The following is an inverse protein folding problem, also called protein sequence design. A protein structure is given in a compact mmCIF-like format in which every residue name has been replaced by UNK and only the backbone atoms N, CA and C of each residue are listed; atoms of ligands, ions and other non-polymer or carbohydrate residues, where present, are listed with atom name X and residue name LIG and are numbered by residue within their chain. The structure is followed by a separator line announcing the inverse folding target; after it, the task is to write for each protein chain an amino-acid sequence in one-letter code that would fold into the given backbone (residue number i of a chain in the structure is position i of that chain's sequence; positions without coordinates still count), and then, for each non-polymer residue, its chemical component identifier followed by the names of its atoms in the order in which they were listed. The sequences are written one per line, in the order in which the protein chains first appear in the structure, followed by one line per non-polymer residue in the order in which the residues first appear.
data_IF_922564619542
#
_entry.id   IF_922564619542
#
_cell.length_a   1.000
_cell.length_b   1.000
_cell.length_c   1.000
_cell.angle_alpha   90.00
_cell.angle_beta   90.00
_cell.angle_gamma   90.00
#
_symmetry.space_group_name_H-M   'P 1'
#
loop_
_entity.id
_entity.type
_entity.pdbx_description
1 polymer ?
#
# COMPACT_ATOMS: atom_id res chain seq x y z
N UNK A 1 13.09 23.21 -33.45
CA UNK A 1 13.55 22.67 -32.30
C UNK A 1 12.67 22.48 -30.80
N UNK A 2 12.14 21.66 -30.42
CA UNK A 2 11.11 21.49 -29.92
C UNK A 2 11.80 21.84 -28.22
N UNK A 3 11.70 22.55 -27.12
CA UNK A 3 12.18 22.82 -26.28
C UNK A 3 12.69 21.08 -25.04
N UNK A 4 14.02 20.38 -25.01
CA UNK A 4 13.41 19.13 -24.19
C UNK A 4 12.65 19.29 -22.60
N UNK A 5 11.39 18.68 -22.85
CA UNK A 5 11.03 18.96 -21.57
C UNK A 5 11.23 18.81 -19.96
N UNK A 6 11.19 19.79 -19.24
CA UNK A 6 11.89 19.86 -17.97
C UNK A 6 11.91 18.96 -17.60
N UNK A 7 12.69 18.72 -16.37
CA UNK A 7 13.65 17.08 -15.83
C UNK A 7 12.39 17.13 -14.73
N UNK A 8 11.97 15.53 -14.46
CA UNK A 8 11.01 15.45 -13.56
C UNK A 8 12.13 15.54 -12.40
N UNK A 9 10.96 16.26 -11.73
CA UNK A 9 11.26 16.33 -9.96
C UNK A 9 11.71 14.56 -9.22
N UNK A 10 12.49 14.34 -9.17
CA UNK A 10 12.89 12.90 -8.34
C UNK A 10 11.37 12.96 -7.46
N UNK A 11 11.20 11.59 -7.68
CA UNK A 11 9.79 11.34 -7.56
C UNK A 11 10.17 11.04 -5.16
N UNK A 12 11.30 11.44 -5.36
CA UNK A 12 11.81 10.89 -3.76
C UNK A 12 11.75 12.38 -3.29
N UNK A 13 11.21 12.73 -1.97
CA UNK A 13 11.15 13.94 -1.18
C UNK A 13 12.51 14.05 -0.53
N UNK A 14 13.09 15.52 -0.80
CA UNK A 14 14.02 15.93 -0.64
C UNK A 14 14.23 16.13 0.75
N UNK A 15 13.21 16.09 2.12
CA UNK A 15 13.06 16.18 3.29
C UNK A 15 12.74 15.46 4.15
N UNK A 16 13.70 13.82 4.44
CA UNK A 16 13.58 12.83 5.55
C UNK A 16 12.57 13.03 6.64
N UNK A 17 12.75 14.25 6.92
CA UNK A 17 11.46 14.62 8.27
C UNK A 17 10.22 15.27 8.15
N UNK A 18 9.88 15.37 7.12
CA UNK A 18 8.36 15.59 6.84
C UNK A 18 7.48 14.84 6.87
N UNK A 19 6.77 14.71 8.47
CA UNK A 19 5.83 14.09 8.97
C UNK A 19 4.71 14.37 8.02
N UNK A 20 4.52 13.14 6.89
CA UNK A 20 3.02 13.05 6.39
C UNK A 20 1.86 12.25 7.18
N UNK A 21 1.53 13.32 8.15
CA UNK A 21 0.18 12.99 9.27
C UNK A 21 -1.00 12.93 7.81
N UNK A 22 -0.58 11.75 7.11
CA UNK A 22 -2.22 11.97 6.24
C UNK A 22 -3.04 11.04 7.77
N UNK A 23 -4.19 12.01 7.64
CA UNK A 23 -5.12 11.37 8.80
C UNK A 23 -6.17 11.46 7.47
N UNK A 24 -6.18 10.23 6.69
CA UNK A 24 -7.29 9.90 5.90
C UNK A 24 -8.38 9.33 6.91
N UNK A 25 -9.02 9.79 7.18
CA UNK A 25 -10.26 9.54 7.38
C UNK A 25 -10.71 8.00 6.83
N UNK A 26 -10.85 7.08 7.56
CA UNK A 26 -10.65 5.98 6.64
C UNK A 26 -12.18 5.49 5.99
N UNK A 27 -12.70 6.06 4.52
CA UNK A 27 -13.77 5.96 4.19
C UNK A 27 -14.07 5.00 4.24
N UNK A 28 -15.07 3.97 5.39
CA UNK A 28 -15.49 2.89 5.73
C UNK A 28 -16.88 2.40 4.84
N UNK A 29 -17.06 3.48 4.29
CA UNK A 29 -18.35 3.13 3.02
C UNK A 29 -19.16 2.32 2.63
N UNK A 30 -17.77 1.20 2.01
CA UNK A 30 -17.82 -0.17 1.31
C UNK A 30 -18.52 -0.89 2.22
N UNK A 31 -17.38 -0.91 3.34
CA UNK A 31 -18.12 -1.80 4.63
C UNK A 31 -19.61 -1.62 5.52
N UNK A 32 -19.71 -0.47 5.22
CA UNK A 32 -20.98 0.00 5.61
C UNK A 32 -22.60 -0.35 4.59
N UNK A 33 -21.79 -0.32 3.37
CA UNK A 33 -22.77 -0.42 1.95
C UNK A 33 -22.90 -1.98 2.23
N UNK A 34 -21.93 -2.99 2.08
CA UNK A 34 -21.80 -4.32 1.99
C UNK A 34 -22.21 -5.07 3.41
N UNK A 35 -22.32 -4.41 4.36
CA UNK A 35 -22.91 -4.81 5.97
C UNK A 35 -24.59 -4.80 6.00
N UNK A 36 -24.78 -3.28 5.29
CA UNK A 36 -26.52 -3.02 5.25
C UNK A 36 -26.94 -4.42 3.91
N UNK A 37 -26.43 -4.41 3.11
CA UNK A 37 -26.56 -5.06 1.93
C UNK A 37 -26.75 -6.50 2.49
N UNK A 38 -25.89 -7.19 3.17
CA UNK A 38 -26.18 -8.00 3.73
C UNK A 38 -27.36 -8.64 4.93
N UNK A 39 -27.44 -7.62 6.00
CA UNK A 39 -28.47 -7.05 6.33
C UNK A 39 -29.94 -7.52 5.71
N UNK A 40 -30.12 -6.70 4.86
CA UNK A 40 -31.19 -6.37 4.17
C UNK A 40 -31.34 -7.53 3.00
N UNK A 41 -30.76 -8.03 2.57
CA UNK A 41 -30.65 -9.24 1.88
C UNK A 41 -31.60 -10.43 2.59
N UNK A 42 -30.76 -10.85 3.95
CA UNK A 42 -30.91 -11.78 4.89
C UNK A 42 -32.68 -11.51 5.44
N UNK A 43 -33.25 -9.95 5.66
CA UNK A 43 -34.22 -9.90 6.25
C UNK A 43 -35.28 -10.08 4.94
N UNK A 44 -35.05 -9.78 4.01
CA UNK A 44 -35.69 -9.78 2.99
C UNK A 44 -35.84 -11.37 2.64
N UNK A 45 -34.94 -12.35 2.58
CA UNK A 45 -35.22 -13.98 2.37
C UNK A 45 -36.40 -14.05 3.64
N UNK A 46 -36.18 -13.61 4.49
CA UNK A 46 -36.24 -15.12 5.96
C UNK A 46 -38.20 -14.09 6.06
N UNK A 47 -37.84 -12.58 6.15
CA UNK A 47 -39.80 -11.94 6.11
C UNK A 47 -40.63 -12.03 4.87
N UNK A 48 -39.98 -12.30 4.06
CA UNK A 48 -40.53 -12.16 2.89
C UNK A 48 -41.65 -11.06 2.14
N UNK A 49 -41.32 -9.71 2.69
CA UNK A 49 -41.51 -8.88 2.66
C UNK A 49 -41.08 -7.29 1.99
N UNK A 50 -41.17 -6.70 1.21
CA UNK A 50 -40.46 -5.84 0.02
C UNK A 50 -40.79 -4.67 1.30
N UNK A 51 -39.98 -4.49 2.19
CA UNK A 51 -39.77 -2.90 2.37
C UNK A 51 -38.63 -2.27 1.94
N UNK A 52 -39.17 -1.33 1.57
CA UNK A 52 -38.65 0.05 1.06
C UNK A 52 -37.61 0.51 0.16
N UNK A 53 -36.82 -0.76 0.15
CA UNK A 53 -35.13 -0.84 -0.48
C UNK A 53 -35.30 -1.53 -2.15
N UNK A 54 -36.59 -1.69 -2.21
CA UNK A 54 -37.11 -2.42 -3.44
C UNK A 54 -37.25 -2.25 -4.37
N UNK A 55 -37.11 -0.44 -4.50
CA UNK A 55 -36.70 -0.08 -5.92
C UNK A 55 -35.37 0.22 -6.10
N UNK A 56 -34.45 0.46 -4.85
CA UNK A 56 -33.03 -0.13 -5.33
C UNK A 56 -32.81 -1.56 -5.26
N UNK A 57 -33.24 -2.55 -5.09
CA UNK A 57 -32.78 -3.87 -5.75
C UNK A 57 -33.38 -3.93 -6.88
N UNK A 58 -34.89 -3.23 -7.52
CA UNK A 58 -35.16 -3.88 -8.82
C UNK A 58 -34.03 -3.30 -9.87
N UNK A 59 -33.07 -3.11 -9.64
CA UNK A 59 -31.76 -2.74 -10.64
C UNK A 59 -31.02 -4.06 -10.71
N UNK A 60 -31.10 -4.82 -9.72
CA UNK A 60 -30.15 -5.80 -9.02
C UNK A 60 -31.04 -7.33 -8.61
N UNK A 61 -32.27 -7.34 -8.73
CA UNK A 61 -33.02 -8.05 -8.53
C UNK A 61 -33.20 -8.69 -9.54
N UNK A 62 -32.84 -9.98 -10.57
CA UNK A 62 -34.00 -10.47 -11.28
C UNK A 62 -35.16 -10.74 -10.72
N UNK A 63 -36.32 -10.26 -10.93
CA UNK A 63 -37.71 -10.48 -10.95
C UNK A 63 -37.46 -12.12 -10.65
N UNK A 64 -38.39 -12.73 -9.44
CA UNK A 64 -37.60 -13.79 -8.62
C UNK A 64 -38.95 -14.48 -7.99
N UNK A 65 -39.93 -14.36 -8.10
CA UNK A 65 -41.39 -15.31 -7.28
C UNK A 65 -40.91 -16.61 -6.67
N UNK A 66 -39.60 -16.99 -6.95
CA UNK A 66 -39.32 -18.38 -5.95
C UNK A 66 -38.28 -17.55 -4.85
N UNK A 67 -38.63 -18.90 -3.74
CA UNK A 67 -38.05 -18.83 -2.75
C UNK A 67 -36.34 -19.28 -3.12
N UNK A 68 -36.41 -19.79 -3.69
CA UNK A 68 -34.78 -20.41 -3.73
C UNK A 68 -34.01 -19.29 -4.43
N UNK A 69 -34.10 -18.11 -5.06
CA UNK A 69 -34.03 -16.75 -5.70
C UNK A 69 -33.96 -15.74 -4.81
N UNK A 70 -34.25 -15.92 -3.51
CA UNK A 70 -33.90 -15.15 -3.05
C UNK A 70 -32.90 -15.41 -1.65
N UNK A 71 -32.75 -16.74 -1.66
CA UNK A 71 -31.32 -17.39 -1.09
C UNK A 71 -30.15 -17.30 -2.03
N UNK A 72 -30.48 -17.74 -3.25
CA UNK A 72 -29.26 -17.29 -3.97
C UNK A 72 -29.17 -15.80 -3.90
N UNK A 73 -29.56 -15.10 -3.92
CA UNK A 73 -29.53 -13.11 -3.77
C UNK A 73 -28.40 -13.03 -2.94
N UNK A 74 -28.99 -13.75 -1.86
CA UNK A 74 -28.42 -13.32 -0.26
C UNK A 74 -26.46 -14.17 -0.19
N UNK A 75 -26.65 -15.60 -1.04
CA UNK A 75 -25.55 -15.96 -1.22
C UNK A 75 -24.49 -15.19 -2.44
N UNK A 76 -25.13 -14.74 -3.24
CA UNK A 76 -24.23 -13.73 -4.16
C UNK A 76 -23.49 -12.89 -3.30
N UNK A 77 -24.46 -12.26 -2.47
CA UNK A 77 -24.42 -10.79 -1.70
C UNK A 77 -23.11 -11.38 -0.52
N UNK A 78 -23.55 -12.80 0.09
CA UNK A 78 -22.59 -12.92 1.44
C UNK A 78 -21.34 -13.19 0.51
N UNK A 79 -20.87 -13.80 -0.76
CA UNK A 79 -19.77 -13.78 -1.72
C UNK A 79 -19.13 -12.20 -1.56
N UNK A 80 -19.70 -10.96 -1.97
CA UNK A 80 -19.12 -9.85 -2.03
C UNK A 80 -19.16 -9.35 -0.79
N UNK A 81 -19.50 -9.68 0.48
CA UNK A 81 -19.20 -9.25 1.69
C UNK A 81 -18.08 -9.93 2.26
N UNK A 82 -17.50 -11.51 1.97
CA UNK A 82 -16.70 -11.70 2.60
C UNK A 82 -15.66 -11.35 1.55
N UNK A 83 -15.82 -11.60 0.49
CA UNK A 83 -14.82 -10.66 -0.28
C UNK A 83 -14.13 -9.37 0.13
N UNK A 84 -14.88 -8.31 0.22
CA UNK A 84 -14.59 -7.07 0.72
C UNK A 84 -13.42 -7.44 2.03
N UNK A 85 -14.26 -8.19 3.01
CA UNK A 85 -13.82 -8.41 4.54
C UNK A 85 -12.54 -9.30 4.43
N UNK A 86 -12.04 -10.29 3.50
CA UNK A 86 -10.96 -10.65 2.51
C UNK A 86 -9.75 -9.64 2.52
N UNK A 87 -10.06 -8.71 1.71
CA UNK A 87 -9.32 -7.53 1.07
C UNK A 87 -9.62 -6.28 2.12
N UNK A 88 -10.39 -6.22 3.24
CA UNK A 88 -10.25 -5.21 4.49
C UNK A 88 -8.58 -4.96 5.19
N UNK A 89 -8.68 -3.72 5.08
CA UNK A 89 -6.78 -3.03 5.58
C UNK A 89 -6.91 -3.67 7.38
N UNK A 90 -8.53 -4.06 7.65
CA UNK A 90 -8.19 -3.93 8.96
C UNK A 90 -7.71 -5.47 9.38
N UNK A 91 -8.17 -6.38 8.12
CA UNK A 91 -7.57 -8.05 8.50
C UNK A 91 -6.31 -8.21 8.37
N UNK A 92 -5.75 -6.87 7.20
CA UNK A 92 -4.32 -7.08 7.10
C UNK A 92 -3.60 -6.78 8.46
N UNK A 93 -3.88 -5.88 9.19
CA UNK A 93 -3.09 -5.24 10.14
C UNK A 93 -3.36 -6.05 11.37
N UNK A 94 -4.52 -6.87 11.60
CA UNK A 94 -5.04 -8.11 12.40
C UNK A 94 -4.18 -9.43 12.10
N UNK A 95 -3.75 -9.62 11.09
CA UNK A 95 -3.08 -11.03 10.54
C UNK A 95 -1.70 -10.86 10.71
N UNK A 96 -1.01 -9.53 11.17
CA UNK A 96 0.77 -9.39 11.38
C UNK A 96 0.59 -8.21 12.59
N UNK A 97 0.25 -9.27 13.75
CA UNK A 97 0.27 -8.90 15.25
C UNK A 97 1.17 -8.69 15.44
N UNK A 98 2.23 -8.03 16.30
CA UNK A 98 3.26 -8.75 16.69
C UNK A 98 3.43 -7.90 18.32
N UNK A 99 4.59 -8.42 18.72
CA UNK A 99 4.81 -8.01 20.29
C UNK A 99 5.97 -7.07 20.25
N UNK A 100 6.41 -5.84 20.91
CA UNK A 100 7.15 -5.08 20.99
C UNK A 100 8.78 -5.59 20.68
N UNK A 101 9.21 -6.47 20.63
CA UNK A 101 10.64 -6.98 20.77
C UNK A 101 10.56 -7.96 18.98
N UNK A 102 9.77 -8.06 19.09
CA UNK A 102 9.15 -8.50 17.18
C UNK A 102 9.28 -7.28 16.22
N UNK A 103 8.42 -6.17 16.21
CA UNK A 103 8.42 -5.09 15.78
C UNK A 103 10.16 -4.33 16.13
N UNK A 104 10.55 -4.20 17.21
CA UNK A 104 12.11 -3.33 17.48
C UNK A 104 12.80 -4.72 15.95
N UNK A 105 13.03 -6.13 16.21
CA UNK A 105 13.73 -6.75 15.31
C UNK A 105 13.43 -6.86 13.67
N UNK A 106 12.12 -6.35 13.69
CA UNK A 106 11.37 -5.96 12.37
C UNK A 106 12.29 -5.25 11.54
N UNK A 107 11.82 -3.75 12.67
CA UNK A 107 12.71 -2.51 12.27
C UNK A 107 14.12 -2.21 11.83
N UNK A 108 14.77 -3.33 12.62
CA UNK A 108 16.28 -3.50 12.90
C UNK A 108 16.74 -4.27 11.29
N UNK A 109 15.98 -5.25 11.42
CA UNK A 109 15.94 -6.28 9.56
C UNK A 109 15.65 -5.32 8.68
N UNK A 110 14.40 -4.01 8.97
CA UNK A 110 14.37 -3.17 7.31
C UNK A 110 15.66 -2.34 7.49
N UNK A 111 16.43 -1.87 8.33
CA UNK A 111 17.67 -1.08 8.97
C UNK A 111 18.51 -1.32 7.91
N UNK A 112 18.84 -3.02 8.28
CA UNK A 112 20.04 -4.24 7.71
C UNK A 112 19.85 -4.35 6.84
N UNK A 113 18.42 -4.30 5.98
CA UNK A 113 18.05 -4.76 4.75
C UNK A 113 18.71 -3.84 3.54
N UNK A 114 19.86 -4.56 2.04
CA UNK A 114 20.16 -3.38 0.95
C UNK A 114 19.11 -3.07 0.39
N UNK A 115 19.09 -1.85 -0.27
CA UNK A 115 18.55 -1.06 -1.42
C UNK A 115 18.56 -2.04 -2.44
N UNK A 116 17.76 -2.20 -3.11
CA UNK A 116 17.52 -2.78 -4.44
C UNK A 116 16.55 -1.31 -5.42
N UNK A 117 17.51 -1.12 -6.54
CA UNK A 117 16.68 -0.19 -7.17
C UNK A 117 16.78 -0.74 -8.62
N UNK A 118 15.48 -1.20 -9.20
CA UNK A 118 15.30 -1.42 -10.42
C UNK A 118 14.79 -0.79 -11.40
N UNK A 119 15.20 -0.61 -12.67
CA UNK A 119 14.39 0.24 -13.82
C UNK A 119 13.84 -1.00 -14.56
N UNK A 120 12.83 -0.47 -15.33
CA UNK A 120 12.19 -1.48 -16.44
C UNK A 120 12.13 -0.32 -17.42
N UNK A 121 12.20 -0.45 -18.77
CA UNK A 121 11.80 -0.26 -20.05
C UNK A 121 11.32 -0.90 -20.79
N UNK A 122 9.89 -0.25 -20.80
CA UNK A 122 9.02 -1.05 -21.60
C UNK A 122 8.55 -0.28 -22.94
N UNK A 123 8.81 -0.82 -24.11
CA UNK A 123 8.59 -0.13 -24.95
C UNK A 123 6.82 -0.85 -25.65
N UNK A 124 6.25 0.23 -26.05
CA UNK A 124 5.05 0.08 -26.56
C UNK A 124 5.08 0.87 -27.85
N UNK A 125 3.73 0.32 -28.43
CA UNK A 125 2.93 1.40 -29.59
C UNK A 125 1.17 1.40 -29.19
N UNK A 126 0.27 2.12 -29.42
CA UNK A 126 -0.90 2.41 -29.65
C UNK A 126 -1.38 1.50 -31.43
N UNK A 127 -2.29 0.64 -31.09
CA UNK A 127 -3.38 -0.29 -32.07
C UNK A 127 -4.59 0.31 -32.05
N UNK A 128 -4.94 1.07 -33.02
CA UNK A 128 -6.48 1.49 -33.24
C UNK A 128 -7.57 0.02 -33.36
N UNK A 129 -8.60 -0.27 -32.46
CA UNK A 129 -9.58 -1.24 -32.90
C UNK A 129 -10.20 -0.56 -33.82
N UNK A 130 -10.52 -1.06 -35.26
CA UNK A 130 -11.79 -0.76 -35.90
C UNK A 130 -13.08 -1.26 -35.83
N UNK A 131 -13.29 -2.26 -34.78
CA UNK A 131 -14.38 -3.40 -34.82
C UNK A 131 -15.57 -2.37 -33.94
N UNK A 132 -15.22 -1.19 -33.53
CA UNK A 132 -16.83 -0.17 -33.00
C UNK A 132 -16.29 1.19 -33.48
N UNK A 133 -17.94 2.12 -33.36
CA UNK A 133 -17.96 3.53 -33.93
C UNK A 133 -16.97 3.98 -33.24
N UNK A 134 -16.41 3.61 -32.01
CA UNK A 134 -15.50 4.21 -31.15
C UNK A 134 -14.06 4.02 -31.31
N UNK A 135 -13.47 4.85 -31.85
CA UNK A 135 -11.98 4.59 -32.19
C UNK A 135 -11.04 5.14 -30.82
N UNK A 136 -11.32 3.28 -29.94
CA UNK A 136 -10.46 3.18 -28.83
C UNK A 136 -9.50 2.70 -29.38
N UNK A 137 -7.73 3.65 -28.62
CA UNK A 137 -7.10 3.23 -29.09
C UNK A 137 -6.27 2.43 -27.57
N UNK A 138 -5.67 0.95 -27.88
CA UNK A 138 -5.16 -0.20 -26.85
C UNK A 138 -3.52 -0.01 -27.05
N UNK A 139 -2.88 0.16 -25.21
CA UNK A 139 -1.71 -0.01 -25.63
C UNK A 139 -0.98 -1.14 -25.78
N UNK A 140 -0.01 -1.67 -26.85
CA UNK A 140 0.31 -3.06 -26.68
C UNK A 140 1.76 -2.75 -26.73
N UNK A 141 2.23 -3.40 -25.35
CA UNK A 141 3.49 -3.20 -24.63
C UNK A 141 4.49 -4.51 -25.61
N UNK A 142 5.42 -4.30 -26.39
CA UNK A 142 6.25 -5.38 -27.57
C UNK A 142 7.10 -5.59 -26.57
N UNK A 143 7.93 -4.85 -25.38
CA UNK A 143 9.19 -5.36 -24.35
C UNK A 143 9.05 -4.60 -23.75
N UNK A 144 9.50 -5.62 -22.50
CA UNK A 144 9.73 -5.15 -21.10
C UNK A 144 11.01 -5.63 -20.81
N UNK A 145 12.39 -4.81 -20.62
CA UNK A 145 13.84 -5.50 -20.02
C UNK A 145 14.41 -4.37 -18.78
N UNK A 146 14.47 -5.13 -18.13
CA UNK A 146 14.88 -4.52 -16.43
C UNK A 146 16.42 -4.59 -16.01
N UNK A 147 16.94 -3.76 -15.39
CA UNK A 147 18.17 -4.02 -15.30
C UNK A 147 18.08 -3.20 -13.52
N UNK A 148 19.17 -3.41 -12.53
CA UNK A 148 19.62 -2.99 -11.52
C UNK A 148 20.66 -2.42 -11.52
N UNK A 149 20.65 -1.03 -10.64
CA UNK A 149 21.23 0.04 -10.60
C UNK A 149 22.33 -0.57 -9.77
N UNK A 150 24.04 -0.29 -9.96
CA UNK A 150 24.98 -1.03 -9.22
C UNK A 150 24.89 0.19 -8.94
N UNK A 151 25.28 0.22 -7.16
CA UNK A 151 25.66 1.40 -6.79
C UNK A 151 26.74 0.83 -5.78
N UNK A 152 27.48 1.47 -5.30
CA UNK A 152 28.93 1.37 -4.12
C UNK A 152 28.65 1.28 -2.78
N UNK A 153 28.37 2.03 -1.71
CA UNK A 153 28.10 2.25 -0.99
C UNK A 153 26.40 2.27 -0.25
N UNK A 154 25.83 2.09 0.53
CA UNK A 154 24.99 2.03 1.28
C UNK A 154 24.76 2.35 2.67
N UNK A 155 24.12 3.72 3.50
CA UNK A 155 23.80 3.49 4.79
C UNK A 155 22.66 3.95 5.02
N UNK A 156 22.28 3.46 6.66
CA UNK A 156 20.92 4.58 7.25
C UNK A 156 20.88 5.48 7.09
N UNK A 157 20.15 6.19 6.74
CA UNK A 157 19.91 7.17 7.14
C UNK A 157 18.18 8.27 7.45
N UNK A 158 18.00 6.69 8.42
CA UNK A 158 16.51 6.65 9.45
C UNK A 158 16.31 7.29 10.61
N UNK A 159 18.09 7.41 11.49
CA UNK A 159 18.09 7.80 12.30
C UNK A 159 18.27 6.82 13.34
N UNK A 160 18.90 5.33 12.52
CA UNK A 160 19.04 4.26 13.64
C UNK A 160 17.58 3.63 13.98
N UNK A 161 17.84 2.32 14.83
CA UNK A 161 16.49 1.68 15.49
C UNK A 161 16.17 2.54 16.25
N UNK A 162 17.06 3.32 17.13
CA UNK A 162 16.36 3.73 18.82
C UNK A 162 15.13 4.62 18.11
N UNK A 163 15.80 5.57 16.50
CA UNK A 163 14.80 6.54 16.12
C UNK A 163 13.12 5.97 16.12
N UNK A 164 13.73 5.08 15.36
CA UNK A 164 12.51 4.04 14.98
C UNK A 164 11.45 3.85 15.92
N UNK A 165 12.22 3.25 16.74
CA UNK A 165 11.85 2.41 18.26
C UNK A 165 10.86 3.58 19.16
N UNK A 166 11.87 4.82 19.13
CA UNK A 166 11.25 5.70 19.93
C UNK A 166 9.72 6.17 19.43
N UNK A 167 10.34 6.77 18.10
CA UNK A 167 8.47 7.24 16.89
C UNK A 167 7.44 5.90 17.03
N UNK A 168 7.44 4.86 17.08
CA UNK A 168 6.24 3.93 17.03
C UNK A 168 5.59 4.28 18.86
N UNK A 169 6.68 3.84 20.04
CA UNK A 169 6.08 3.57 21.19
C UNK A 169 5.80 5.30 21.44
N UNK A 170 6.01 6.37 21.36
CA UNK A 170 5.78 7.60 21.58
C UNK A 170 4.33 8.04 20.22
N UNK A 171 3.89 7.49 19.46
CA UNK A 171 2.98 7.89 18.52
C UNK A 171 1.41 7.49 19.52
N UNK A 172 1.31 7.04 20.42
CA UNK A 172 0.32 6.70 21.31
C UNK A 172 0.02 8.12 22.23
N UNK A 173 1.05 9.02 22.15
CA UNK A 173 0.94 10.65 23.07
C UNK A 173 0.31 11.55 22.79
N UNK A 174 0.20 11.45 20.87
CA UNK A 174 -0.02 12.52 19.82
C UNK A 174 -1.62 11.91 20.10
N UNK A 175 -2.37 11.60 20.37
CA UNK A 175 -3.41 11.13 20.59
C UNK A 175 -4.29 11.30 21.69
N UNK A 176 -6.07 11.81 21.44
CA UNK A 176 -6.93 12.21 22.86
C UNK A 176 -7.08 11.25 23.52
N UNK A 177 -7.25 9.82 23.54
CA UNK A 177 -7.37 8.98 24.22
C UNK A 177 -6.12 8.17 25.33
N UNK A 178 -6.32 7.86 26.47
CA UNK A 178 -5.39 7.34 27.37
C UNK A 178 -4.93 6.21 27.05
N UNK A 179 -3.28 6.41 26.92
CA UNK A 179 -2.34 5.16 26.40
C UNK A 179 -3.07 4.21 25.90
N UNK A 180 -3.44 4.60 24.61
CA UNK A 180 -3.73 2.91 23.28
C UNK A 180 -2.17 1.95 23.43
N UNK A 181 -3.02 0.90 23.53
CA UNK A 181 -2.00 -0.40 24.26
C UNK A 181 -1.77 -1.29 22.26
N UNK A 182 -2.11 -0.61 21.69
CA UNK A 182 -2.33 -1.32 20.20
C UNK A 182 -1.76 0.10 19.35
N UNK A 183 -0.94 -0.45 18.27
CA UNK A 183 -0.13 0.89 17.21
C UNK A 183 -0.40 -0.06 16.15
N UNK A 184 -0.90 0.69 14.85
CA UNK A 184 -1.08 0.43 13.59
C UNK A 184 0.45 0.97 13.35
N UNK A 185 1.29 0.25 12.73
CA UNK A 185 2.64 1.07 12.11
C UNK A 185 2.52 0.69 10.75
N UNK A 186 2.67 2.20 9.94
CA UNK A 186 3.18 1.60 8.27
C UNK A 186 4.22 1.69 7.95
N UNK A 187 5.15 1.19 7.32
CA UNK A 187 6.47 1.30 6.85
C UNK A 187 6.40 1.99 5.63
N UNK A 188 7.20 3.49 5.38
CA UNK A 188 7.30 3.67 4.05
C UNK A 188 9.18 3.66 3.60
N UNK A 189 9.51 3.71 2.40
CA UNK A 189 10.82 3.75 1.68
C UNK A 189 10.89 4.58 1.39
N UNK A 190 12.47 5.36 1.70
CA UNK A 190 12.95 6.17 1.09
C UNK A 190 14.44 6.06 0.70
N UNK A 191 14.63 6.48 -0.06
CA UNK A 191 15.98 6.32 -1.00
C UNK A 191 16.50 8.35 -1.12
N UNK A 192 17.16 8.61 -0.87
CA UNK A 192 18.46 9.57 -0.78
C UNK A 192 19.69 9.47 -1.34
N UNK A 193 20.63 10.39 -2.29
CA UNK A 193 21.82 10.05 -2.90
C UNK A 193 22.35 11.27 -2.02
N UNK A 194 24.02 10.44 -1.42
CA UNK A 194 25.18 10.76 -0.53
C UNK A 194 25.57 11.93 -0.80
N UNK A 195 25.56 12.12 -2.53
CA UNK A 195 26.17 13.77 -3.03
C UNK A 195 25.86 14.00 -4.74
N UNK A 196 26.19 14.88 -4.83
CA UNK A 196 25.31 15.35 -6.48
C UNK A 196 26.14 14.65 -7.47
N UNK A 197 27.61 14.06 -7.71
CA UNK A 197 27.70 13.26 -8.09
C UNK A 197 27.29 11.55 -8.15
N UNK A 198 27.00 11.52 -7.52
CA UNK A 198 26.34 9.62 -7.36
C UNK A 198 25.01 10.36 -7.92
N UNK A 199 23.98 11.22 -7.73
CA UNK A 199 22.84 11.68 -8.12
C UNK A 199 23.47 11.77 -9.82
N UNK A 200 23.93 12.74 -10.23
CA UNK A 200 24.71 12.67 -11.98
C UNK A 200 25.11 11.29 -12.56
N UNK A 201 25.67 10.20 -11.72
CA UNK A 201 25.73 9.34 -12.17
C UNK A 201 24.60 7.95 -12.28
N UNK A 202 23.63 8.18 -11.43
CA UNK A 202 22.67 7.83 -11.68
C UNK A 202 21.98 7.81 -12.47
N UNK A 203 21.70 9.02 -12.90
CA UNK A 203 21.05 9.64 -13.91
C UNK A 203 21.90 9.70 -15.36
N UNK A 204 23.04 9.04 -14.99
CA UNK A 204 23.78 8.81 -16.60
C UNK A 204 23.31 7.43 -17.13
N UNK A 205 23.72 6.97 -16.05
CA UNK A 205 23.35 5.16 -16.15
C UNK A 205 21.67 5.11 -16.31
N UNK A 206 20.74 5.38 -15.82
CA UNK A 206 19.27 5.58 -16.20
C UNK A 206 19.04 6.26 -17.93
N UNK A 207 19.78 7.05 -17.96
CA UNK A 207 19.97 7.86 -19.40
C UNK A 207 20.58 6.73 -20.31
N UNK A 208 21.40 5.31 -20.02
CA UNK A 208 22.18 5.43 -20.90
C UNK A 208 21.24 3.91 -21.31
N UNK A 209 20.76 3.41 -20.01
CA UNK A 209 19.81 2.56 -20.14
C UNK A 209 18.65 2.90 -21.15
N UNK A 210 18.17 3.88 -20.99
CA UNK A 210 16.92 4.40 -21.66
C UNK A 210 17.10 4.24 -23.35
N UNK A 211 18.64 4.88 -23.63
CA UNK A 211 18.84 5.04 -24.87
C UNK A 211 19.24 3.81 -25.65
N UNK A 212 19.73 2.60 -24.64
CA UNK A 212 20.07 1.22 -25.10
C UNK A 212 18.44 0.84 -25.75
N UNK A 213 17.39 0.97 -25.09
CA UNK A 213 16.57 0.66 -25.68
C UNK A 213 14.86 1.52 -26.32
N UNK A 214 15.99 2.48 -26.87
CA UNK A 214 14.79 3.84 -27.00
C UNK A 214 14.17 3.18 -28.61
N UNK A 215 14.78 2.11 -29.51
CA UNK A 215 14.95 2.00 -30.79
C UNK A 215 14.14 0.81 -30.90
N UNK A 216 13.58 -0.02 -29.70
CA UNK A 216 12.80 -1.15 -30.30
C UNK A 216 11.20 -0.74 -30.71
N UNK A 217 10.63 0.52 -30.40
CA UNK A 217 8.94 0.26 -30.50
C UNK A 217 9.27 2.69 -30.85
N UNK A 218 7.68 2.75 -31.38
CA UNK A 218 7.42 4.07 -31.39
C UNK A 218 7.23 4.79 -29.69
N UNK A 219 7.51 4.33 -28.45
CA UNK A 219 7.49 4.86 -27.78
C UNK A 219 7.91 4.20 -26.50
N UNK A 220 8.97 4.77 -25.63
CA UNK A 220 9.69 4.02 -24.29
C UNK A 220 8.81 4.91 -23.30
N UNK A 221 8.57 3.66 -22.48
CA UNK A 221 8.10 4.23 -21.20
C UNK A 221 9.09 3.64 -19.45
N UNK A 222 9.99 4.54 -19.33
CA UNK A 222 11.00 4.42 -18.42
C UNK A 222 10.58 4.41 -16.94
N UNK A 223 10.38 3.21 -16.20
CA UNK A 223 10.37 2.82 -15.23
C UNK A 223 10.95 2.55 -13.94
N UNK A 224 10.76 3.28 -12.71
CA UNK A 224 11.94 3.82 -11.88
C UNK A 224 11.49 2.70 -10.36
N UNK A 225 11.84 1.50 -9.70
CA UNK A 225 11.03 1.05 -8.68
C UNK A 225 12.26 0.72 -7.30
N UNK A 226 12.07 0.78 -6.57
CA UNK A 226 12.89 0.98 -5.54
C UNK A 226 11.96 -0.10 -4.45
N UNK A 227 12.99 -1.28 -3.93
CA UNK A 227 12.68 -1.94 -3.02
C UNK A 227 13.57 -2.19 -1.72
N UNK A 228 13.39 -2.58 -0.62
CA UNK A 228 14.47 -3.01 0.36
C UNK A 228 14.48 -4.64 0.15
N UNK A 229 15.92 -5.40 -0.28
CA UNK A 229 15.88 -6.70 -0.46
C UNK A 229 15.22 -7.45 0.37
N UNK A 230 14.31 -8.63 0.17
CA UNK A 230 13.58 -9.21 0.71
C UNK A 230 12.42 -8.81 1.60
N UNK A 231 11.64 -8.00 0.80
CA UNK A 231 10.71 -6.69 1.51
C UNK A 231 9.56 -6.44 0.17
N UNK A 232 8.08 -5.97 1.02
CA UNK A 232 7.37 -6.05 0.45
C UNK A 232 6.97 -4.41 0.24
N UNK A 233 6.41 -3.91 -0.55
CA UNK A 233 5.92 -2.48 -0.70
C UNK A 233 5.11 -1.75 0.55
N UNK A 234 4.59 -2.24 0.83
CA UNK A 234 3.48 -1.72 1.76
C UNK A 234 3.39 -2.23 2.98
N UNK A 235 4.32 -2.69 4.57
CA UNK A 235 4.63 -3.71 5.11
C UNK A 235 3.44 -2.64 6.29
N UNK A 236 2.38 -3.57 7.14
CA UNK A 236 1.85 -2.80 7.81
C UNK A 236 0.94 -3.92 8.68
N UNK A 237 2.01 -3.40 10.14
CA UNK A 237 1.85 -4.40 10.82
C UNK A 237 0.90 -4.04 12.02
N UNK A 238 0.73 -4.81 13.19
CA UNK A 238 -0.10 -4.10 14.19
C UNK A 238 0.84 -4.45 15.53
N UNK A 239 1.91 -3.58 16.30
CA UNK A 239 2.56 -2.95 17.33
C UNK A 239 1.73 -3.74 18.63
N UNK A 240 1.58 -4.38 19.65
CA UNK A 240 1.27 -4.47 20.84
C UNK A 240 2.32 -4.07 21.74
N UNK A 241 2.11 -3.00 22.49
CA UNK A 241 2.99 -2.37 23.71
C UNK A 241 2.52 -3.30 25.03
N UNK A 242 4.14 -3.15 25.59
CA UNK A 242 4.05 -4.11 27.01
C UNK A 242 3.25 -3.01 27.97
N UNK A 243 2.28 -3.64 28.67
CA UNK A 243 2.60 -5.28 29.43
C UNK A 243 1.75 -6.04 29.06
N UNK A 244 0.81 -5.61 27.88
CA UNK A 244 0.07 -6.24 27.59
C UNK A 244 0.11 -7.69 26.80
N UNK A 245 1.44 -8.19 26.70
CA UNK A 245 1.52 -9.85 26.79
C UNK A 245 0.82 -10.73 26.03
N UNK A 246 0.51 -10.28 24.97
CA UNK A 246 -0.30 -11.09 23.93
C UNK A 246 -1.30 -10.35 23.29
N UNK A 247 -1.57 -10.16 22.34
CA UNK A 247 -3.20 -9.49 21.26
C UNK A 247 -3.86 -10.13 22.07
N UNK A 248 -5.06 -9.91 22.55
CA UNK A 248 -6.33 -10.23 23.19
C UNK A 248 -6.73 -10.83 22.20
N UNK A 249 -7.68 -12.54 22.69
CA UNK A 249 -8.16 -12.46 21.61
C UNK A 249 -9.55 -12.15 20.18
N UNK A 250 -9.93 -11.19 20.74
CA UNK A 250 -10.37 -10.20 19.74
C UNK A 250 -9.76 -9.24 18.69
N UNK A 251 -8.24 -9.30 18.68
CA UNK A 251 -7.45 -8.55 18.08
C UNK A 251 -6.20 -9.50 16.81
N UNK A 252 -7.31 -10.87 16.78
CA UNK A 252 -6.05 -12.11 15.93
C UNK A 252 -7.63 -12.24 14.74
N UNK A 253 -7.25 -12.51 13.59
CA UNK A 253 -8.03 -12.89 12.56
C UNK A 253 -9.18 -13.83 12.92
N UNK A 254 -9.26 -14.50 14.00
CA UNK A 254 -10.80 -15.42 14.33
C UNK A 254 -11.28 -14.71 14.59
N UNK A 255 -10.88 -13.64 16.00
CA UNK A 255 -12.14 -12.43 16.13
C UNK A 255 -12.47 -11.71 15.38
N UNK A 256 -11.84 -11.33 13.92
CA UNK A 256 -12.20 -10.41 12.81
C UNK A 256 -13.24 -11.35 12.19
N UNK A 257 -13.06 -13.05 11.98
CA UNK A 257 -13.68 -13.52 10.99
C UNK A 257 -15.44 -13.48 11.67
N UNK A 258 -15.29 -13.64 13.39
CA UNK A 258 -15.92 -14.06 14.24
C UNK A 258 -17.11 -12.93 14.13
N UNK A 259 -16.75 -11.48 14.37
CA UNK A 259 -17.40 -10.15 14.06
C UNK A 259 -17.84 -10.05 12.79
N UNK A 260 -17.26 -10.42 11.67
CA UNK A 260 -17.54 -10.53 10.17
C UNK A 260 -18.45 -11.77 9.42
N UNK A 261 -18.48 -13.00 10.49
CA UNK A 261 -19.71 -13.49 10.80
C UNK A 261 -21.02 -12.82 10.89
N UNK A 262 -21.01 -12.35 12.04
CA UNK A 262 -22.11 -11.62 12.35
C UNK A 262 -22.67 -10.52 12.13
N UNK A 263 -21.87 -9.78 10.78
CA UNK A 263 -22.39 -8.61 10.06
C UNK A 263 -21.74 -7.52 11.20
N UNK A 264 -20.69 -7.86 11.96
CA UNK A 264 -20.43 -6.87 12.84
C UNK A 264 -18.84 -6.40 12.43
N UNK A 265 -18.90 -5.84 11.28
CA UNK A 265 -17.35 -5.48 10.66
C UNK A 265 -17.14 -4.42 10.56
N UNK A 266 -18.06 -3.00 10.85
CA UNK A 266 -18.03 -2.07 10.85
C UNK A 266 -17.70 -1.68 12.27
N UNK A 267 -18.54 -2.08 13.44
CA UNK A 267 -18.36 -1.69 14.41
C UNK A 267 -17.05 -2.38 15.28
N UNK A 268 -16.55 -3.38 14.36
CA UNK A 268 -15.23 -3.90 14.87
C UNK A 268 -14.32 -3.12 14.31
N UNK A 269 -14.45 -2.62 13.22
CA UNK A 269 -13.28 -1.49 12.56
C UNK A 269 -13.38 -0.04 13.55
N UNK A 270 -14.42 0.34 14.22
CA UNK A 270 -14.51 1.67 14.53
C UNK A 270 -13.99 1.40 16.29
N UNK A 271 -13.95 -0.12 16.52
CA UNK A 271 -13.65 -0.26 18.10
C UNK A 271 -12.19 -0.44 18.02
N UNK A 272 -11.33 -0.72 16.93
CA UNK A 272 -9.95 -0.85 16.62
C UNK A 272 -9.42 0.52 16.70
N UNK A 273 -9.72 1.33 15.44
CA UNK A 273 -9.60 2.55 15.59
C UNK A 273 -9.42 3.61 16.85
N UNK A 274 -10.62 3.14 17.97
CA UNK A 274 -10.44 3.80 18.78
C UNK A 274 -9.18 3.09 19.73
N UNK A 275 -9.03 2.20 19.73
CA UNK A 275 -8.10 1.13 21.03
C UNK A 275 -6.71 1.40 19.92
N UNK A 276 -6.68 1.90 18.89
CA UNK A 276 -5.10 1.97 17.95
C UNK A 276 -4.77 3.29 17.62
N UNK A 277 -3.23 3.41 18.50
CA UNK A 277 -2.71 4.93 17.71
C UNK A 277 -2.54 4.41 15.94
N UNK A 278 -1.50 5.60 15.57
CA UNK A 278 -1.48 5.04 14.43
C UNK A 278 0.38 5.96 14.45
N UNK A 279 0.95 4.78 13.95
CA UNK A 279 2.35 5.07 13.73
C UNK A 279 2.95 5.35 11.93
N UNK A 280 3.44 6.17 11.73
CA UNK A 280 3.95 5.76 9.91
C UNK A 280 5.28 6.02 10.05
N UNK A 281 6.48 5.23 9.93
CA UNK A 281 7.66 5.31 9.84
C UNK A 281 8.12 5.14 8.90
N UNK A 282 9.19 5.89 8.58
CA UNK A 282 10.22 5.61 7.22
C UNK A 282 11.63 5.40 7.50
N UNK A 283 11.82 4.43 6.20
CA UNK A 283 13.45 3.83 6.55
C UNK A 283 14.04 4.48 5.08
N UNK A 284 15.13 5.46 5.41
CA UNK A 284 16.03 6.15 4.51
C UNK A 284 16.95 4.89 4.10
N UNK A 285 17.21 4.82 3.19
CA UNK A 285 18.46 4.40 2.54
C UNK A 285 19.13 5.69 1.74
N UNK A 286 20.46 5.82 2.15
CA UNK A 286 21.49 6.58 1.65
C UNK A 286 22.50 5.80 0.57
N UNK A 287 22.35 6.24 -0.48
CA UNK A 287 23.29 5.10 -1.36
C UNK A 287 24.55 6.55 -2.23
N UNK A 288 25.73 5.83 -2.34
CA UNK A 288 27.13 6.12 -2.84
C UNK A 288 27.03 5.41 -4.42
N UNK A 289 27.59 6.22 -5.63
CA UNK A 289 28.59 5.62 -6.43
C UNK A 289 29.57 4.95 -6.50
N UNK A 290 29.41 3.82 -7.39
CA UNK A 290 30.76 3.40 -7.36
C UNK A 290 32.24 4.29 -7.83
N UNK A 291 31.94 4.85 -8.37
CA UNK A 291 32.90 5.88 -8.97
C UNK A 291 33.32 6.98 -8.10
N UNK A 292 34.39 6.73 -8.11
CA UNK A 292 35.16 7.98 -7.23
C UNK A 292 34.58 9.49 -7.68
N UNK A 293 34.35 10.63 -7.12
CA UNK A 293 34.57 11.52 -7.32
C UNK A 293 35.41 11.97 -8.52
N UNK A 294 35.83 12.43 -9.32
CA UNK A 294 36.73 13.05 -9.45
C UNK A 294 37.15 14.40 -8.97
N UNK A 295 38.57 15.11 -8.27
CA UNK A 295 38.84 15.47 -7.56
C UNK A 295 38.27 17.04 -8.23
N UNK A 296 37.00 17.92 -7.98
CA UNK A 296 36.94 19.09 -8.49
C UNK A 296 37.85 19.69 -8.31
N UNK A 297 38.62 20.32 -9.75
CA UNK A 297 39.47 21.36 -9.70
C UNK A 297 40.52 20.99 -10.15
N UNK A 298 41.00 20.43 -11.56
CA UNK A 298 42.50 20.88 -12.11
C UNK A 298 42.26 21.56 -13.49
N UNK A 299 41.47 22.96 -13.46
CA UNK A 299 41.75 23.70 -14.84
C UNK A 299 42.14 25.35 -14.38
#
# INVERSE_FOLDING_TARGET
PKPPPPPRRSPWPSDPAALVMERATPKHWKACFFSALLIGSVRSAVVGCPCGLSKWLSYISVDCESRRARWVSVGIVACFYVLECGRSSTLRYVRDVRAAEAVDGFLKNALDAPPVITWAASSYHYERSRRTTDASSRRVVTSVNRDAWSFGAWRDASGGLDALASRWRDACFTGRAARPSLVKIRLRKALVFDDRATERDYHGQLAAFARAHRHRDVHLSVEQSYRLKDWDLDERMLGVRRPLGAPGALWTPGGFWLFAGLGLTVPYRALLERRCAVATLEVVKRVRSRRPEAPAGSD
#
